data_IF_936530406843
#
_entry.id   IF_936530406843
#
_cell.length_a   1.000
_cell.length_b   1.000
_cell.length_c   1.000
_cell.angle_alpha   90.00
_cell.angle_beta   90.00
_cell.angle_gamma   90.00
#
_symmetry.space_group_name_H-M   'P 1'
#
loop_
_entity.id
_entity.type
_entity.pdbx_description
1 polymer ?
#
# COMPACT_ATOMS: atom_id res chain seq x y z
N UNK A 1 -15.51 -23.28 27.39
CA UNK A 1 -16.77 -23.65 27.50
C UNK A 1 -18.03 -24.58 27.17
N UNK A 2 -17.96 -24.02 25.66
CA UNK A 2 -19.43 -24.53 25.14
C UNK A 2 -19.40 -25.83 24.85
N UNK A 3 -17.42 -26.45 24.63
CA UNK A 3 -17.27 -28.23 23.62
C UNK A 3 -17.40 -28.64 25.05
N UNK A 4 -17.49 -28.57 26.34
CA UNK A 4 -17.29 -29.44 27.32
C UNK A 4 -18.90 -30.09 27.91
N UNK A 5 -19.69 -28.96 27.24
CA UNK A 5 -21.46 -29.79 27.04
C UNK A 5 -21.36 -30.76 26.28
N UNK A 6 -20.41 -31.21 24.96
CA UNK A 6 -20.87 -32.31 24.00
C UNK A 6 -20.54 -33.34 24.26
N UNK A 7 -19.30 -33.43 25.25
CA UNK A 7 -18.83 -34.97 25.73
C UNK A 7 -19.93 -35.45 26.90
N UNK A 8 -21.04 -34.60 27.12
CA UNK A 8 -21.24 -34.86 28.66
C UNK A 8 -22.82 -35.52 28.25
N UNK A 9 -22.77 -35.78 26.95
CA UNK A 9 -24.06 -35.75 26.56
C UNK A 9 -24.02 -37.74 25.90
N UNK A 10 -22.74 -38.00 25.43
CA UNK A 10 -22.54 -39.37 25.11
C UNK A 10 -22.63 -40.33 26.27
N UNK A 11 -23.23 -40.22 27.78
CA UNK A 11 -23.34 -40.85 28.76
C UNK A 11 -24.43 -41.37 28.98
N UNK A 12 -25.54 -40.72 28.53
CA UNK A 12 -27.08 -41.18 28.76
C UNK A 12 -27.30 -42.29 27.87
N UNK A 13 -26.65 -43.52 28.19
CA UNK A 13 -27.26 -44.93 27.23
C UNK A 13 -28.88 -44.52 28.16
N UNK A 14 -30.01 -43.93 27.59
CA UNK A 14 -30.82 -44.14 28.14
C UNK A 14 -30.93 -45.71 27.44
N UNK A 15 -31.26 -46.78 28.47
CA UNK A 15 -31.70 -48.36 27.65
C UNK A 15 -33.34 -48.14 27.30
N UNK A 16 -33.35 -47.48 25.96
CA UNK A 16 -34.53 -47.69 25.31
C UNK A 16 -34.03 -48.90 24.27
N UNK A 17 -34.76 -50.26 24.71
CA UNK A 17 -34.84 -51.19 24.62
C UNK A 17 -35.72 -50.75 23.44
N UNK A 18 -35.24 -50.81 21.47
CA UNK A 18 -36.25 -50.78 21.21
C UNK A 18 -37.29 -51.35 20.55
N UNK A 19 -38.22 -50.89 21.09
CA UNK A 19 -39.87 -51.64 21.25
C UNK A 19 -39.99 -52.02 19.98
N UNK A 20 -39.81 -53.05 19.75
CA UNK A 20 -39.90 -54.26 18.90
C UNK A 20 -40.97 -53.13 17.59
N UNK A 21 -40.27 -53.31 16.51
CA UNK A 21 -40.98 -52.14 15.36
C UNK A 21 -41.91 -52.86 14.80
N UNK A 22 -43.09 -52.99 15.03
CA UNK A 22 -44.33 -53.66 14.45
C UNK A 22 -44.54 -53.64 13.01
N UNK A 23 -44.87 -54.52 11.93
CA UNK A 23 -45.14 -54.13 10.52
C UNK A 23 -46.43 -53.41 10.53
N UNK A 24 -47.02 -52.11 9.72
CA UNK A 24 -48.28 -51.49 9.95
C UNK A 24 -49.45 -52.50 9.29
N UNK A 25 -49.01 -53.19 8.39
CA UNK A 25 -49.92 -54.05 7.77
C UNK A 25 -49.93 -55.67 7.93
N UNK A 26 -48.66 -55.72 9.10
CA UNK A 26 -48.87 -57.19 9.50
C UNK A 26 -48.83 -57.57 10.73
N UNK A 27 -49.59 -56.81 11.87
CA UNK A 27 -49.94 -56.83 13.15
C UNK A 27 -48.97 -57.55 14.10
N UNK A 28 -48.77 -58.88 13.82
CA UNK A 28 -48.08 -59.71 14.34
C UNK A 28 -46.89 -60.17 14.10
N UNK A 29 -46.39 -59.22 13.00
CA UNK A 29 -44.92 -59.87 12.63
C UNK A 29 -43.64 -58.39 13.21
N UNK A 30 -43.10 -58.78 13.12
CA UNK A 30 -41.56 -58.08 13.27
C UNK A 30 -40.76 -57.21 12.41
N UNK A 31 -40.49 -56.34 11.57
CA UNK A 31 -39.48 -55.72 11.07
C UNK A 31 -38.29 -55.75 11.46
N UNK A 32 -37.42 -56.86 10.58
CA UNK A 32 -36.21 -57.24 11.15
C UNK A 32 -35.43 -56.78 10.06
N UNK A 33 -35.96 -56.51 9.33
CA UNK A 33 -34.99 -56.20 7.52
C UNK A 33 -35.06 -54.83 7.22
N UNK A 34 -34.03 -54.25 6.65
CA UNK A 34 -34.22 -53.03 6.22
C UNK A 34 -34.13 -53.22 4.50
N UNK A 35 -34.78 -52.00 3.53
CA UNK A 35 -34.93 -52.23 2.66
C UNK A 35 -34.09 -50.61 1.99
N UNK A 36 -32.67 -51.37 1.59
CA UNK A 36 -32.45 -49.97 1.38
C UNK A 36 -32.85 -49.52 0.21
N UNK A 37 -33.52 -49.88 -1.01
CA UNK A 37 -34.37 -48.70 -1.60
C UNK A 37 -35.73 -47.78 -1.43
N UNK A 38 -36.22 -48.35 -0.49
CA UNK A 38 -37.39 -47.83 0.05
C UNK A 38 -36.95 -46.69 1.27
N UNK A 39 -35.68 -47.01 2.04
CA UNK A 39 -35.47 -46.78 3.41
C UNK A 39 -36.05 -46.55 4.40
N UNK A 40 -36.63 -48.02 4.54
CA UNK A 40 -37.59 -48.61 5.44
C UNK A 40 -37.33 -49.85 6.39
N UNK A 41 -37.81 -50.00 7.06
CA UNK A 41 -37.52 -51.37 7.74
C UNK A 41 -39.32 -52.37 7.63
N UNK A 42 -39.03 -53.18 7.45
CA UNK A 42 -40.16 -54.51 6.87
C UNK A 42 -39.87 -55.86 7.48
N UNK A 43 -41.27 -56.31 7.59
CA UNK A 43 -41.50 -57.69 7.64
C UNK A 43 -41.28 -58.62 6.41
N UNK A 44 -41.01 -59.79 6.92
CA UNK A 44 -40.75 -60.99 5.63
C UNK A 44 -41.93 -61.28 5.11
N UNK A 45 -43.00 -60.52 5.31
CA UNK A 45 -44.53 -60.94 4.41
C UNK A 45 -44.40 -59.37 3.48
N UNK A 46 -43.72 -58.35 3.84
CA UNK A 46 -43.65 -57.14 2.75
C UNK A 46 -42.74 -57.45 1.94
N UNK A 47 -41.93 -58.41 2.28
CA UNK A 47 -40.61 -58.41 1.17
C UNK A 47 -40.78 -59.45 0.20
N UNK A 48 -41.99 -60.29 0.16
CA UNK A 48 -42.38 -61.42 -0.62
C UNK A 48 -43.81 -60.28 -1.48
N UNK A 49 -44.19 -59.85 -0.90
CA UNK A 49 -45.32 -59.32 -2.22
C UNK A 49 -44.91 -57.64 -2.33
N UNK A 50 -44.24 -57.19 -2.11
CA UNK A 50 -44.39 -55.61 -2.27
C UNK A 50 -42.48 -55.72 -2.72
N UNK A 51 -41.60 -56.35 -2.22
CA UNK A 51 -40.26 -55.69 -2.25
C UNK A 51 -39.32 -57.37 -2.88
N UNK A 52 -39.73 -57.53 -3.79
CA UNK A 52 -38.99 -58.99 -4.55
C UNK A 52 -38.02 -58.69 -4.76
N UNK A 53 -37.97 -57.06 -5.51
CA UNK A 53 -36.01 -57.41 -6.31
C UNK A 53 -35.92 -56.13 -5.62
N UNK A 54 -36.13 -55.61 -4.15
CA UNK A 54 -34.91 -54.67 -3.59
C UNK A 54 -34.01 -55.09 -3.17
N UNK A 55 -32.78 -54.37 -2.86
CA UNK A 55 -31.40 -54.54 -2.09
C UNK A 55 -32.09 -54.22 -0.57
N UNK A 56 -31.93 -55.44 0.07
CA UNK A 56 -32.56 -55.98 1.20
C UNK A 56 -31.25 -56.07 2.44
N UNK A 57 -30.75 -55.42 3.88
CA UNK A 57 -29.79 -55.58 4.57
C UNK A 57 -30.32 -55.91 5.97
N UNK A 58 -29.70 -57.06 6.58
CA UNK A 58 -30.24 -56.98 8.13
C UNK A 58 -30.43 -55.54 9.34
N UNK A 59 -31.25 -55.86 9.71
CA UNK A 59 -31.46 -54.37 10.37
C UNK A 59 -30.25 -53.94 11.32
N UNK A 60 -29.49 -54.99 11.47
CA UNK A 60 -27.94 -54.68 12.52
C UNK A 60 -26.79 -54.33 11.44
N UNK A 61 -26.83 -54.55 10.19
CA UNK A 61 -25.96 -53.86 9.51
C UNK A 61 -26.02 -52.78 8.87
N UNK A 62 -27.50 -52.46 8.63
CA UNK A 62 -28.62 -51.16 7.98
C UNK A 62 -27.93 -49.83 8.92
N UNK A 63 -28.32 -50.70 10.29
CA UNK A 63 -28.12 -49.37 11.46
C UNK A 63 -26.64 -48.83 12.05
N UNK A 64 -25.08 -49.85 11.28
CA UNK A 64 -24.13 -49.51 11.24
C UNK A 64 -23.66 -48.23 10.04
N UNK A 65 -24.48 -48.81 9.05
CA UNK A 65 -24.46 -48.06 7.63
C UNK A 65 -25.03 -46.93 7.81
N UNK A 66 -25.99 -46.63 8.41
CA UNK A 66 -27.19 -45.54 8.68
C UNK A 66 -26.34 -44.53 9.30
N UNK A 67 -25.36 -44.77 10.54
CA UNK A 67 -24.87 -43.97 11.86
C UNK A 67 -23.71 -44.10 11.04
N UNK A 68 -22.79 -44.72 10.11
CA UNK A 68 -21.28 -43.85 9.53
C UNK A 68 -22.33 -42.67 8.63
N UNK A 69 -23.15 -42.99 7.69
CA UNK A 69 -23.30 -41.97 6.73
C UNK A 69 -24.17 -40.76 7.50
N UNK A 70 -25.05 -40.65 8.71
CA UNK A 70 -25.25 -39.55 9.41
C UNK A 70 -23.81 -39.03 10.40
N UNK A 71 -23.03 -39.73 10.73
CA UNK A 71 -21.90 -39.24 11.44
C UNK A 71 -20.72 -38.16 10.22
N UNK A 72 -21.19 -39.04 9.02
CA UNK A 72 -20.60 -38.32 7.53
C UNK A 72 -21.05 -36.78 7.24
N UNK A 73 -22.46 -36.86 7.29
CA UNK A 73 -23.31 -35.54 7.17
C UNK A 73 -22.66 -34.76 7.69
N UNK A 74 -23.23 -35.09 9.49
CA UNK A 74 -22.10 -33.82 10.50
C UNK A 74 -20.98 -33.89 10.56
N UNK A 75 -20.14 -34.44 9.65
CA UNK A 75 -18.83 -33.61 9.90
C UNK A 75 -18.79 -32.76 8.76
N UNK A 76 -19.25 -33.16 7.42
CA UNK A 76 -19.45 -32.35 6.35
C UNK A 76 -20.17 -30.89 6.92
N UNK A 77 -21.25 -30.94 7.48
CA UNK A 77 -21.95 -29.82 8.21
C UNK A 77 -21.04 -28.72 8.83
N UNK A 78 -20.34 -29.83 9.72
CA UNK A 78 -19.15 -28.95 10.83
C UNK A 78 -18.29 -28.23 9.60
N UNK A 79 -17.87 -29.08 9.11
CA UNK A 79 -16.39 -28.66 7.99
C UNK A 79 -16.90 -27.48 7.12
N UNK A 80 -18.20 -27.12 6.64
CA UNK A 80 -18.97 -25.88 5.98
C UNK A 80 -19.04 -24.95 6.86
N UNK A 81 -19.55 -24.97 7.81
CA UNK A 81 -19.56 -23.82 8.97
C UNK A 81 -17.88 -23.42 9.25
N UNK A 82 -17.18 -23.84 9.13
CA UNK A 82 -15.95 -23.38 9.74
C UNK A 82 -15.48 -23.24 8.32
N UNK A 83 -16.04 -23.55 7.05
CA UNK A 83 -15.35 -22.85 5.66
C UNK A 83 -16.20 -21.07 5.75
N UNK A 84 -17.51 -21.10 6.09
CA UNK A 84 -18.53 -20.08 6.19
C UNK A 84 -17.28 -19.18 7.20
N UNK A 85 -16.85 -19.72 8.66
CA UNK A 85 -16.50 -18.78 9.73
C UNK A 85 -15.23 -17.96 8.37
N UNK A 86 -14.71 -19.42 8.14
CA UNK A 86 -13.07 -18.62 7.51
C UNK A 86 -13.56 -17.68 6.09
N UNK A 87 -14.39 -18.03 5.80
CA UNK A 87 -14.98 -17.15 4.53
C UNK A 87 -14.93 -15.86 5.23
N UNK A 88 -15.77 -15.01 6.24
CA UNK A 88 -16.39 -14.04 6.79
C UNK A 88 -14.63 -13.64 7.03
N UNK A 89 -14.08 -14.12 8.26
CA UNK A 89 -12.68 -13.50 8.53
C UNK A 89 -11.26 -12.92 7.60
N UNK A 90 -11.81 -13.60 6.30
CA UNK A 90 -10.99 -13.34 4.87
C UNK A 90 -11.64 -11.99 4.15
N UNK A 91 -13.09 -11.75 4.33
CA UNK A 91 -13.93 -10.87 3.81
C UNK A 91 -13.93 -9.52 5.10
N UNK A 92 -13.69 -9.88 5.81
CA UNK A 92 -13.20 -8.78 7.07
C UNK A 92 -11.78 -8.11 6.90
N UNK A 93 -11.00 -8.83 6.59
CA UNK A 93 -9.42 -8.69 6.39
C UNK A 93 -9.50 -7.83 5.18
N UNK A 94 -10.30 -8.19 4.06
CA UNK A 94 -10.19 -7.46 2.83
C UNK A 94 -10.48 -6.14 3.05
N UNK A 95 -12.15 -5.83 3.61
CA UNK A 95 -12.12 -4.63 3.95
C UNK A 95 -11.21 -3.65 4.90
N UNK A 96 -10.51 -4.27 5.89
CA UNK A 96 -9.60 -3.74 6.68
C UNK A 96 -8.50 -3.18 5.81
N UNK A 97 -7.83 -4.05 4.81
CA UNK A 97 -6.73 -3.68 3.72
C UNK A 97 -6.95 -2.62 2.63
N UNK A 98 -8.52 -2.47 2.43
CA UNK A 98 -8.96 -1.82 1.43
C UNK A 98 -9.17 -0.24 2.36
N UNK A 99 -9.47 -0.15 3.27
CA UNK A 99 -9.28 0.97 4.47
C UNK A 99 -8.08 1.62 4.50
N UNK A 100 -6.90 0.82 4.88
CA UNK A 100 -5.58 1.09 5.26
C UNK A 100 -4.92 1.34 3.73
N UNK A 101 -5.33 1.07 2.62
CA UNK A 101 -4.51 1.50 1.31
C UNK A 101 -5.55 2.91 1.27
N UNK A 102 -6.56 3.50 1.97
CA UNK A 102 -7.27 4.78 1.42
C UNK A 102 -6.62 5.61 2.56
N UNK A 103 -6.37 5.41 3.50
CA UNK A 103 -5.63 5.96 4.79
C UNK A 103 -4.23 6.08 3.91
N UNK A 104 -3.38 5.09 3.74
CA UNK A 104 -1.93 5.45 2.95
C UNK A 104 -1.98 6.53 1.91
N UNK A 105 -3.08 6.60 0.94
CA UNK A 105 -2.98 7.61 -0.24
C UNK A 105 -3.51 8.80 0.50
N UNK A 106 -4.09 8.82 1.32
CA UNK A 106 -4.61 10.53 1.95
C UNK A 106 -2.90 10.61 2.59
N UNK A 107 -2.42 10.21 3.36
CA UNK A 107 -1.07 10.54 3.79
C UNK A 107 -0.06 10.77 3.11
N UNK A 108 0.18 10.14 1.62
CA UNK A 108 1.07 10.20 0.82
C UNK A 108 0.42 11.77 0.37
N UNK A 109 -1.14 11.66 -0.21
CA UNK A 109 -1.48 13.19 -0.69
C UNK A 109 -0.94 14.20 -0.05
N UNK A 110 -1.30 14.07 1.74
CA UNK A 110 -0.70 15.75 2.56
C UNK A 110 0.44 15.75 2.19
N UNK A 111 1.42 14.52 2.34
CA UNK A 111 2.74 14.80 2.35
C UNK A 111 3.17 15.62 1.28
N UNK A 112 2.38 15.25 -0.32
CA UNK A 112 3.15 15.75 -1.20
C UNK A 112 2.49 16.99 -1.14
N UNK A 113 1.06 17.73 -0.93
CA UNK A 113 0.65 19.14 -1.28
C UNK A 113 1.86 19.63 0.30
N UNK A 114 2.23 19.32 1.24
CA UNK A 114 3.15 20.22 2.12
C UNK A 114 4.58 20.26 1.17
N UNK A 115 5.01 19.54 1.02
CA UNK A 115 6.41 19.30 0.02
C UNK A 115 6.16 20.63 -1.55
N UNK A 116 4.66 20.77 -1.93
CA UNK A 116 4.27 21.35 -2.74
C UNK A 116 4.38 23.26 -2.04
N UNK A 117 3.48 23.03 -1.31
CA UNK A 117 4.23 24.25 -0.68
C UNK A 117 5.07 25.15 -0.07
N UNK A 118 6.11 24.09 0.43
CA UNK A 118 7.51 24.66 0.73
C UNK A 118 7.97 25.00 0.03
N UNK A 119 7.81 24.04 -1.47
CA UNK A 119 8.66 24.47 -2.80
C UNK A 119 8.20 25.67 -3.20
N UNK A 120 6.88 26.11 -2.76
CA UNK A 120 6.37 27.49 -3.95
C UNK A 120 6.97 28.66 -2.33
N UNK A 121 6.94 28.24 -1.64
CA UNK A 121 8.04 29.33 -0.53
C UNK A 121 9.07 29.57 -0.85
N UNK A 122 9.86 28.45 -0.95
CA UNK A 122 11.46 28.49 -1.33
C UNK A 122 11.45 29.39 -2.78
N UNK A 123 10.95 29.25 -3.50
CA UNK A 123 10.43 29.83 -4.74
C UNK A 123 10.68 31.01 -5.01
N UNK A 124 9.37 31.41 -4.03
CA UNK A 124 9.15 32.87 -3.78
C UNK A 124 9.96 33.46 -3.01
N UNK A 125 10.67 32.75 -2.12
CA UNK A 125 12.03 33.60 -1.13
C UNK A 125 12.93 34.02 -2.29
N UNK A 126 13.31 33.19 -2.76
CA UNK A 126 14.64 33.11 -4.05
C UNK A 126 14.23 34.18 -5.21
N UNK A 127 12.72 34.00 -5.45
CA UNK A 127 12.31 35.56 -6.86
C UNK A 127 12.70 36.83 -5.78
N UNK A 128 12.18 36.92 -4.58
CA UNK A 128 12.28 38.34 -4.12
C UNK A 128 13.78 38.46 -3.90
N UNK A 129 14.91 37.38 -3.25
CA UNK A 129 15.68 37.74 -3.13
C UNK A 129 16.67 38.38 -4.88
N UNK A 130 16.60 37.65 -5.76
CA UNK A 130 17.02 38.23 -6.91
C UNK A 130 16.06 39.22 -7.40
N UNK A 131 15.36 39.56 -7.16
CA UNK A 131 14.18 40.86 -7.66
C UNK A 131 15.49 42.05 -6.94
N UNK A 132 15.38 41.72 -5.67
CA UNK A 132 16.65 42.80 -4.22
C UNK A 132 17.81 42.96 -5.45
N UNK A 133 18.26 41.91 -4.95
CA UNK A 133 19.97 42.55 -6.13
C UNK A 133 19.92 42.94 -7.40
N UNK A 134 19.13 42.33 -8.04
CA UNK A 134 18.59 43.21 -9.70
C UNK A 134 18.24 44.85 -9.35
N UNK A 135 17.34 45.09 -8.70
CA UNK A 135 17.08 46.36 -8.26
C UNK A 135 18.16 46.95 -7.68
N UNK A 136 19.51 46.83 -6.66
CA UNK A 136 20.19 47.21 -6.46
C UNK A 136 21.69 47.37 -7.51
N UNK A 137 21.22 46.90 -7.81
CA UNK A 137 22.72 46.48 -9.49
C UNK A 137 22.12 47.38 -10.69
N UNK A 138 20.84 47.80 -10.51
CA UNK A 138 20.38 48.41 -11.19
C UNK A 138 20.73 50.18 -10.54
N UNK A 139 20.13 50.29 -9.52
CA UNK A 139 20.88 51.58 -9.16
C UNK A 139 22.60 51.85 -9.44
N UNK A 140 22.97 51.07 -8.73
CA UNK A 140 24.46 51.14 -8.91
C UNK A 140 24.93 51.49 -10.04
N UNK A 141 24.30 51.05 -11.00
CA UNK A 141 24.36 51.17 -12.71
C UNK A 141 24.16 52.79 -13.31
N UNK A 142 22.87 53.15 -12.47
CA UNK A 142 22.14 54.49 -12.70
C UNK A 142 23.26 55.67 -12.11
N UNK A 143 24.12 55.08 -10.90
CA UNK A 143 24.94 55.93 -10.11
C UNK A 143 25.89 56.06 -11.08
N UNK A 144 26.63 55.55 -11.28
CA UNK A 144 27.71 55.16 -12.29
C UNK A 144 27.59 55.89 -13.50
N UNK A 145 26.54 55.99 -14.37
CA UNK A 145 26.16 56.18 -15.73
C UNK A 145 26.19 57.82 -15.34
N UNK A 146 25.19 58.37 -14.15
CA UNK A 146 25.59 59.99 -13.77
C UNK A 146 26.93 60.02 -13.42
N UNK A 147 27.83 59.59 -12.72
CA UNK A 147 29.20 59.80 -12.60
C UNK A 147 30.13 60.30 -13.29
N UNK A 148 29.78 59.12 -14.90
CA UNK A 148 30.42 59.21 -16.22
C UNK A 148 29.94 60.71 -16.76
N UNK A 149 29.08 61.10 -17.00
CA UNK A 149 27.80 62.49 -17.51
C UNK A 149 28.72 63.11 -17.01
N UNK A 150 28.59 63.59 -15.44
CA UNK A 150 29.65 64.68 -14.62
C UNK A 150 30.74 64.74 -15.14
N UNK A 151 31.74 63.72 -15.03
CA UNK A 151 32.87 63.69 -15.99
C UNK A 151 33.37 64.33 -17.29
N UNK A 152 32.14 63.76 -17.79
CA UNK A 152 31.96 63.90 -19.23
C UNK A 152 31.94 66.34 -19.78
N UNK A 153 31.21 66.20 -18.42
CA UNK A 153 30.37 67.16 -18.70
C UNK A 153 31.73 68.64 -17.94
N UNK A 154 32.82 67.95 -17.06
CA UNK A 154 33.68 68.53 -16.27
C UNK A 154 35.06 68.55 -17.49
N UNK A 155 35.15 67.50 -18.33
CA UNK A 155 35.91 67.07 -20.02
C UNK A 155 36.27 68.72 -20.18
N UNK A 156 34.48 68.64 -20.74
CA UNK A 156 34.10 69.39 -21.94
C UNK A 156 34.15 71.24 -21.82
N UNK A 157 34.21 71.30 -19.88
CA UNK A 157 34.28 72.94 -19.45
C UNK A 157 36.13 72.93 -19.64
N UNK A 158 36.72 72.14 -18.93
CA UNK A 158 38.35 71.89 -19.10
C UNK A 158 38.66 71.98 -20.63
N UNK A 159 38.14 71.56 -21.56
CA UNK A 159 38.45 71.73 -22.84
C UNK A 159 38.03 72.79 -23.84
N UNK A 160 37.60 73.63 -23.05
CA UNK A 160 36.57 75.23 -23.85
C UNK A 160 37.69 76.50 -23.22
N UNK A 161 38.62 75.81 -21.62
CA UNK A 161 38.88 76.88 -21.29
C UNK A 161 41.09 76.61 -21.80
N UNK A 162 40.66 76.15 -23.10
CA UNK A 162 41.71 76.25 -23.49
C UNK A 162 43.73 76.95 -22.68
N UNK A 163 43.95 76.08 -21.95
CA UNK A 163 45.18 76.44 -21.28
C UNK A 163 46.44 76.08 -22.44
N UNK A 164 47.31 76.87 -22.89
CA UNK A 164 48.13 76.57 -23.79
C UNK A 164 49.10 75.90 -23.46
N UNK A 165 49.35 74.80 -23.42
CA UNK A 165 50.49 73.80 -23.43
C UNK A 165 50.25 72.18 -22.39
N UNK A 166 49.04 71.43 -22.64
CA UNK A 166 48.85 70.25 -22.25
C UNK A 166 48.80 69.52 -23.11
N UNK A 167 49.60 68.36 -23.15
CA UNK A 167 49.61 67.16 -24.16
C UNK A 167 48.24 66.34 -24.12
N UNK A 168 47.13 66.54 -25.14
CA UNK A 168 46.00 66.09 -25.52
C UNK A 168 45.84 64.46 -25.49
N UNK A 169 47.81 63.96 -26.07
CA UNK A 169 47.33 62.40 -26.69
C UNK A 169 46.92 61.38 -24.94
N UNK A 170 47.40 61.63 -24.16
CA UNK A 170 46.89 61.08 -22.81
C UNK A 170 45.54 61.25 -22.29
N UNK A 171 44.85 62.23 -22.46
CA UNK A 171 43.65 62.48 -22.20
C UNK A 171 42.80 61.61 -23.99
N UNK A 172 43.36 61.66 -24.94
CA UNK A 172 42.75 60.94 -26.13
C UNK A 172 42.41 59.31 -25.64
N UNK A 173 43.90 58.96 -25.05
CA UNK A 173 44.08 57.70 -24.71
C UNK A 173 43.10 57.28 -24.27
N UNK A 174 42.84 57.73 -22.66
CA UNK A 174 41.64 57.55 -21.56
C UNK A 174 40.67 57.35 -22.48
N UNK A 175 40.18 58.56 -23.16
CA UNK A 175 38.96 58.17 -23.44
C UNK A 175 38.35 57.15 -24.95
N UNK A 176 39.56 56.89 -25.02
CA UNK A 176 39.44 55.36 -26.24
C UNK A 176 39.27 53.97 -25.24
N UNK A 177 39.91 54.07 -24.42
CA UNK A 177 39.97 52.94 -23.20
C UNK A 177 38.26 52.94 -22.80
N UNK A 178 38.07 54.35 -22.01
CA UNK A 178 36.42 54.11 -21.76
C UNK A 178 35.26 53.76 -22.61
N UNK A 179 35.63 54.03 -24.19
CA UNK A 179 34.30 53.84 -25.01
C UNK A 179 34.48 51.93 -25.63
N UNK A 180 35.71 51.74 -25.63
CA UNK A 180 35.85 50.01 -25.80
C UNK A 180 34.78 49.26 -24.04
N UNK A 181 35.52 50.04 -23.42
CA UNK A 181 34.63 49.60 -21.88
C UNK A 181 33.05 49.45 -22.19
N UNK A 182 32.82 50.90 -22.56
CA UNK A 182 31.46 51.11 -22.73
C UNK A 182 30.46 50.12 -24.05
N UNK A 183 31.06 50.01 -24.84
CA UNK A 183 30.59 49.21 -26.28
C UNK A 183 30.48 47.74 -25.36
N UNK A 184 31.24 47.10 -24.40
CA UNK A 184 31.48 45.66 -23.57
C UNK A 184 30.11 45.56 -23.20
N UNK A 185 29.94 47.16 -22.18
CA UNK A 185 29.07 46.51 -21.25
C UNK A 185 27.57 46.82 -21.77
N UNK A 186 27.51 48.05 -23.44
CA UNK A 186 26.31 47.29 -23.84
C UNK A 186 26.02 46.06 -24.58
N UNK A 187 26.77 45.44 -25.21
CA UNK A 187 26.72 44.36 -25.61
C UNK A 187 25.94 43.08 -24.33
N UNK A 188 26.40 43.21 -23.40
CA UNK A 188 26.00 42.42 -22.22
C UNK A 188 24.81 42.53 -21.92
N UNK A 189 23.97 43.95 -21.65
CA UNK A 189 22.97 44.32 -21.83
C UNK A 189 22.00 44.11 -22.87
N UNK A 190 21.92 44.08 -24.05
CA UNK A 190 21.69 44.10 -25.14
C UNK A 190 21.40 42.41 -25.65
N UNK A 191 22.77 41.76 -25.25
CA UNK A 191 22.74 40.51 -25.78
C UNK A 191 22.58 39.64 -24.41
N UNK A 192 22.02 39.72 -23.78
CA UNK A 192 21.96 38.17 -22.79
C UNK A 192 22.02 37.43 -22.96
N UNK A 193 22.99 36.56 -23.49
CA UNK A 193 23.52 35.60 -23.98
C UNK A 193 23.08 34.14 -23.39
N UNK A 194 21.94 33.59 -24.35
CA UNK A 194 20.62 32.96 -23.94
C UNK A 194 21.45 31.46 -23.31
N UNK A 195 22.91 30.95 -24.10
CA UNK A 195 23.77 29.70 -23.73
C UNK A 195 24.60 29.90 -22.34
N UNK A 196 24.66 31.32 -21.86
CA UNK A 196 26.26 31.48 -20.62
C UNK A 196 25.37 31.63 -19.85
N UNK A 197 25.34 29.72 -19.25
CA UNK A 197 25.02 29.77 -17.70
C UNK A 197 26.24 29.98 -16.73
N UNK A 198 26.37 31.21 -16.41
CA UNK A 198 27.95 31.35 -15.30
C UNK A 198 27.86 30.10 -14.64
N UNK A 199 28.96 28.89 -14.69
CA UNK A 199 29.31 27.92 -13.85
C UNK A 199 29.82 29.21 -12.73
N UNK A 200 28.80 29.47 -11.75
CA UNK A 200 29.37 30.27 -10.99
C UNK A 200 28.74 29.22 -9.80
N UNK A 201 30.71 28.57 -9.64
CA UNK A 201 30.49 28.02 -8.56
C UNK A 201 30.37 28.99 -7.41
N UNK A 202 29.25 29.27 -6.74
CA UNK A 202 29.09 29.51 -5.22
C UNK A 202 29.08 28.60 -4.52
N UNK A 203 29.83 28.18 -3.69
CA UNK A 203 30.57 27.60 -2.42
C UNK A 203 29.36 28.43 -1.78
N UNK A 204 27.81 28.07 -1.62
CA UNK A 204 26.89 27.99 -0.31
C UNK A 204 27.26 27.44 0.42
N UNK A 205 28.53 27.86 1.39
CA UNK A 205 28.81 27.61 2.27
C UNK A 205 27.81 27.65 3.44
N UNK A 206 27.64 26.02 3.99
CA UNK A 206 26.76 25.50 4.79
C UNK A 206 25.87 26.45 5.63
N UNK A 207 24.45 27.07 4.28
CA UNK A 207 23.70 27.83 5.43
C UNK A 207 22.70 26.70 5.94
N UNK A 208 23.08 26.80 7.35
CA UNK A 208 22.27 26.19 8.26
C UNK A 208 21.04 27.08 8.05
N UNK A 209 20.16 26.60 7.70
CA UNK A 209 18.94 27.65 7.39
C UNK A 209 17.93 26.93 9.30
N UNK A 210 18.47 27.67 9.95
CA UNK A 210 17.76 27.16 11.66
C UNK A 210 16.48 28.29 11.07
N UNK A 211 14.96 27.50 10.83
CA UNK A 211 14.10 28.49 10.85
C UNK A 211 13.25 28.49 12.14
N UNK A 212 13.80 29.57 12.63
CA UNK A 212 13.17 29.73 13.66
C UNK A 212 12.21 30.57 14.34
N UNK A 213 11.20 30.60 13.13
CA UNK A 213 10.13 31.28 12.70
C UNK A 213 8.73 30.38 12.23
N UNK A 214 8.97 28.94 12.79
CA UNK A 214 7.91 27.97 12.36
C UNK A 214 6.63 28.39 13.42
N UNK A 215 5.78 28.93 13.78
CA UNK A 215 4.99 29.34 14.48
C UNK A 215 4.00 29.55 13.85
N UNK A 216 3.04 28.69 13.63
CA UNK A 216 1.38 28.75 13.67
C UNK A 216 0.80 29.15 12.59
N UNK A 217 0.31 28.67 11.50
CA UNK A 217 -0.52 28.80 10.39
C UNK A 217 -0.89 27.03 10.01
N UNK A 218 -1.84 26.39 10.75
CA UNK A 218 -2.17 25.33 10.87
C UNK A 218 -3.58 25.36 10.40
N UNK A 219 -4.42 26.64 10.16
CA UNK A 219 -5.44 26.72 9.94
C UNK A 219 -5.96 26.14 8.52
N UNK A 220 -6.91 25.04 8.21
CA UNK A 220 -7.56 24.71 7.69
C UNK A 220 -7.12 23.67 6.32
N UNK A 221 -6.72 22.88 6.44
CA UNK A 221 -6.83 21.58 5.47
C UNK A 221 -7.80 21.02 6.26
N UNK A 222 -8.63 20.87 5.25
CA UNK A 222 -9.68 19.06 5.40
C UNK A 222 -9.07 18.09 6.19
N UNK A 223 -8.71 17.72 7.40
CA UNK A 223 -8.36 16.69 8.10
C UNK A 223 -9.12 15.55 7.76
N UNK A 224 -8.10 14.62 6.61
CA UNK A 224 -8.85 13.13 6.78
C UNK A 224 -8.79 12.63 8.35
N UNK A 225 -9.04 13.37 9.25
CA UNK A 225 -9.28 12.53 10.63
C UNK A 225 -10.60 11.48 10.90
N UNK A 226 -11.69 11.47 10.09
CA UNK A 226 -12.69 10.92 10.12
C UNK A 226 -12.42 9.60 9.74
N UNK A 227 -11.76 8.49 9.23
CA UNK A 227 -11.62 7.42 9.46
C UNK A 227 -10.70 6.89 10.67
N UNK A 228 -11.77 7.18 11.76
CA UNK A 228 -11.16 6.76 13.13
C UNK A 228 -10.77 5.01 12.75
N UNK A 229 -10.05 4.72 12.47
CA UNK A 229 -9.68 2.98 12.39
C UNK A 229 -10.12 2.58 13.99
N UNK A 230 -11.18 2.12 14.41
CA UNK A 230 -11.42 1.43 15.06
C UNK A 230 -11.18 0.08 15.30
N UNK A 231 -9.60 -0.10 15.60
CA UNK A 231 -9.49 -1.75 15.48
C UNK A 231 -10.00 -2.34 17.13
N UNK A 232 -11.00 -2.51 16.97
CA UNK A 232 -11.73 -3.30 18.31
C UNK A 232 -10.92 -4.62 18.22
N UNK A 233 -9.39 -4.82 18.47
CA UNK A 233 -9.19 -6.14 19.42
C UNK A 233 -9.61 -6.58 19.85
N UNK A 234 -10.55 -7.42 20.80
CA UNK A 234 -10.54 -8.77 21.02
C UNK A 234 -9.62 -9.19 21.28
N UNK A 235 -8.41 -9.94 21.77
CA UNK A 235 -7.36 -10.61 21.34
C UNK A 235 -7.98 -12.21 22.16
N UNK A 236 -9.54 -12.13 22.08
CA UNK A 236 -10.12 -13.78 22.69
C UNK A 236 -10.46 -14.38 21.77
N UNK A 237 -9.15 -15.08 21.04
CA UNK A 237 -9.36 -16.02 20.10
C UNK A 237 -7.93 -17.27 20.17
N UNK A 238 -8.18 -17.48 21.69
CA UNK A 238 -7.44 -19.15 21.94
C UNK A 238 -8.27 -20.11 20.87
N UNK A 239 -7.68 -20.14 19.61
CA UNK A 239 -8.07 -21.24 18.32
C UNK A 239 -6.66 -21.99 19.18
N UNK A 240 -6.98 -23.11 19.78
CA UNK A 240 -6.31 -24.05 20.26
C UNK A 240 -6.41 -25.01 18.53
N UNK A 241 -5.31 -24.73 18.19
CA UNK A 241 -5.38 -26.24 16.95
C UNK A 241 -5.51 -27.51 17.46
N UNK A 242 -6.75 -28.04 17.18
CA UNK A 242 -6.67 -29.35 17.95
C UNK A 242 -5.69 -30.32 16.82
N UNK A 243 -5.45 -30.71 18.07
CA UNK A 243 -4.44 -32.34 17.69
C UNK A 243 -5.44 -33.06 16.86
N UNK A 244 -5.11 -33.42 15.56
CA UNK A 244 -5.79 -34.53 15.23
C UNK A 244 -5.66 -35.56 15.88
N UNK A 245 -6.26 -35.73 16.43
CA UNK A 245 -6.59 -36.83 17.32
C UNK A 245 -6.29 -38.57 16.55
N UNK A 246 -5.48 -38.77 15.66
CA UNK A 246 -5.02 -40.00 15.66
C UNK A 246 -5.99 -41.31 15.79
N UNK A 247 -6.87 -41.19 14.45
CA UNK A 247 -7.42 -42.66 14.21
C UNK A 247 -6.19 -43.75 14.27
N UNK A 248 -6.82 -44.69 15.11
CA UNK A 248 -6.12 -45.61 15.93
C UNK A 248 -5.85 -46.51 14.43
N UNK A 249 -4.76 -46.59 13.81
CA UNK A 249 -4.58 -47.71 12.59
C UNK A 249 -4.25 -49.14 13.44
N UNK A 250 -5.56 -50.05 13.33
CA UNK A 250 -4.74 -51.83 13.64
C UNK A 250 -3.38 -51.82 12.70
N UNK A 251 -2.60 -52.20 13.38
CA UNK A 251 -1.36 -52.84 13.29
C UNK A 251 -0.98 -53.53 12.03
N UNK A 252 0.22 -52.99 11.77
CA UNK A 252 1.34 -53.55 10.75
C UNK A 252 2.51 -53.48 11.07
N UNK A 253 3.14 -53.92 11.93
CA UNK A 253 4.44 -54.19 12.15
C UNK A 253 5.78 -53.71 12.02
N UNK A 254 6.34 -52.74 12.26
CA UNK A 254 7.90 -52.66 12.42
C UNK A 254 8.34 -52.59 11.08
N UNK A 255 9.22 -50.98 10.72
CA UNK A 255 10.42 -51.25 10.35
C UNK A 255 10.95 -49.88 10.80
N UNK A 256 12.38 -50.02 11.28
CA UNK A 256 13.18 -49.04 11.68
C UNK A 256 13.98 -47.52 10.66
N UNK A 257 14.03 -46.94 11.51
CA UNK A 257 14.96 -45.72 11.18
C UNK A 257 15.12 -44.50 9.68
N UNK A 258 14.98 -43.56 10.33
CA UNK A 258 15.91 -42.61 10.40
C UNK A 258 15.86 -40.77 10.83
N UNK A 259 16.55 -40.19 11.23
CA UNK A 259 16.81 -38.99 11.94
C UNK A 259 16.93 -37.81 10.43
N UNK A 260 15.51 -37.24 10.20
CA UNK A 260 16.02 -35.81 9.81
C UNK A 260 15.28 -34.26 10.79
N UNK A 261 16.32 -33.24 10.84
CA UNK A 261 15.99 -31.99 11.00
C UNK A 261 15.50 -31.56 9.71
N UNK A 262 14.28 -30.85 9.80
CA UNK A 262 13.55 -29.91 8.93
C UNK A 262 13.32 -28.33 9.46
N UNK A 263 14.58 -27.25 9.03
CA UNK A 263 14.62 -25.98 9.70
C UNK A 263 13.21 -25.49 8.62
N UNK A 264 12.08 -24.88 9.07
CA UNK A 264 10.83 -24.49 8.27
C UNK A 264 11.51 -23.41 7.24
N UNK A 265 10.86 -23.29 6.41
CA UNK A 265 11.28 -22.01 4.84
C UNK A 265 10.12 -21.26 5.30
N UNK A 266 9.99 -19.80 5.56
CA UNK A 266 9.69 -19.11 6.18
C UNK A 266 10.01 -17.85 4.96
N UNK A 267 11.40 -18.25 3.62
CA UNK A 267 12.17 -17.60 3.28
C UNK A 267 12.17 -17.72 1.98
N UNK A 268 10.96 -18.39 1.53
CA UNK A 268 10.89 -18.16 -0.30
C UNK A 268 9.69 -17.47 -0.59
N UNK A 269 8.36 -17.30 -0.02
CA UNK A 269 7.57 -16.15 -0.29
C UNK A 269 7.86 -14.71 -0.17
N UNK A 270 9.01 -14.57 1.09
CA UNK A 270 9.54 -13.43 1.23
C UNK A 270 10.24 -12.54 -0.11
N UNK A 271 11.08 -13.72 -0.75
CA UNK A 271 11.83 -13.55 -2.07
C UNK A 271 11.58 -13.82 -3.15
N UNK A 272 10.05 -14.11 -3.22
CA UNK A 272 8.91 -14.16 -4.65
C UNK A 272 8.25 -12.57 -4.48
N UNK A 273 8.14 -11.71 -3.57
CA UNK A 273 7.74 -10.66 -3.53
C UNK A 273 8.56 -9.71 -3.76
N UNK A 274 9.39 -9.46 -3.42
CA UNK A 274 10.62 -8.67 -3.62
C UNK A 274 11.22 -8.28 -5.03
N UNK A 275 10.58 -9.84 -5.67
CA UNK A 275 11.23 -9.89 -7.13
C UNK A 275 10.09 -9.27 -7.70
N UNK A 276 8.97 -9.56 -7.66
CA UNK A 276 8.11 -8.71 -8.04
C UNK A 276 7.50 -7.55 -8.14
N UNK A 277 7.91 -6.65 -7.05
CA UNK A 277 7.86 -5.47 -6.86
C UNK A 277 9.09 -5.08 -7.77
N UNK A 278 10.03 -5.39 -7.71
CA UNK A 278 11.43 -4.83 -8.71
C UNK A 278 10.93 -5.19 -10.60
N UNK A 279 10.17 -5.90 -10.36
CA UNK A 279 9.19 -5.85 -12.22
C UNK A 279 7.61 -4.69 -12.29
N UNK A 280 7.27 -4.00 -11.79
CA UNK A 280 6.58 -3.38 -11.72
C UNK A 280 7.25 -1.90 -11.96
N UNK A 281 7.53 -1.82 -13.17
CA UNK A 281 7.65 -0.43 -14.18
C UNK A 281 9.25 0.10 -13.36
N UNK A 282 10.42 -0.13 -14.74
CA UNK A 282 10.80 1.35 -14.87
C UNK A 282 10.64 1.87 -16.15
N UNK A 283 10.04 3.16 -15.85
CA UNK A 283 9.49 4.11 -16.53
C UNK A 283 10.82 4.31 -16.77
N UNK A 284 10.78 4.28 -18.24
CA UNK A 284 12.38 4.62 -18.83
C UNK A 284 11.93 6.00 -19.15
N UNK A 285 13.59 7.19 -18.93
CA UNK A 285 13.71 8.35 -19.22
C UNK A 285 12.79 8.70 -20.34
N UNK A 286 11.99 8.18 -21.17
CA UNK A 286 11.76 8.17 -22.77
C UNK A 286 10.48 8.59 -22.39
N UNK A 287 9.06 7.80 -21.39
CA UNK A 287 8.02 7.33 -21.20
C UNK A 287 7.59 8.82 -20.00
N UNK A 288 8.29 8.99 -19.43
CA UNK A 288 8.40 10.30 -18.56
C UNK A 288 8.52 11.54 -19.13
N UNK A 289 9.21 11.80 -20.23
CA UNK A 289 9.17 12.86 -21.31
C UNK A 289 7.77 13.25 -22.23
N UNK A 290 7.89 11.78 -22.77
CA UNK A 290 6.35 12.17 -23.41
C UNK A 290 5.18 12.45 -22.60
N UNK A 291 4.75 11.84 -21.33
CA UNK A 291 4.05 12.65 -20.54
C UNK A 291 3.87 14.01 -20.23
N UNK A 292 4.85 14.48 -19.99
CA UNK A 292 5.06 15.21 -19.66
C UNK A 292 5.26 17.05 -20.77
N UNK A 293 5.17 16.29 -21.78
CA UNK A 293 5.18 17.34 -23.28
C UNK A 293 3.11 17.09 -23.34
N UNK A 294 2.78 15.92 -23.13
CA UNK A 294 1.43 15.73 -23.75
C UNK A 294 0.58 17.10 -22.82
N UNK A 295 0.92 17.20 -21.32
CA UNK A 295 0.36 18.83 -20.61
C UNK A 295 0.22 20.24 -21.44
N UNK A 296 1.51 20.30 -22.19
CA UNK A 296 2.33 21.34 -23.04
C UNK A 296 0.92 21.90 -23.94
N UNK A 297 0.37 21.00 -24.41
CA UNK A 297 -0.53 21.10 -25.73
C UNK A 297 -2.10 21.39 -25.96
N UNK A 298 -2.31 21.19 -24.60
CA UNK A 298 -3.62 21.56 -24.02
C UNK A 298 -3.83 22.87 -23.07
#
# INVERSE_FOLDING_TARGET
MADDMLEREEKQEVGIHPKQLRCRFHETEECTIFCKDCKDFMCFECIGLLHPKHDLSQLKCAEVDIRKEMKDLLFEKKYAAQLNSLSDKVSGKEKELVQYEESLKCEIRTSVDKMKKNIDRVEKRLLSVLRNEFESCQLSLQEQKTNINNLKTDIAILEVDKLPGYNLNNIINIISEMKVCSATCDKIIKHPNPGFKPTMEFSIGNVILRDENLEDDASALPSCSDISIQTDFSEDSDTEWFDAEYMEEEDLTETSSDEVTDEYPINFQLKQNIKLVRKIVPISEKDAWIISNRKLQK
#
